data_IF_355295872835
#
_entry.id   IF_355295872835
#
_cell.length_a   1.000
_cell.length_b   1.000
_cell.length_c   1.000
_cell.angle_alpha   90.00
_cell.angle_beta   90.00
_cell.angle_gamma   90.00
#
_symmetry.space_group_name_H-M   'P 1'
#
loop_
_entity.id
_entity.type
_entity.pdbx_description
1 polymer ?
#
# COMPACT_ATOMS: atom_id res chain seq x y z
N UNK A 1 -47.03 -25.49 78.82
CA UNK A 1 -47.95 -26.27 78.82
C UNK A 1 -47.28 -26.61 77.19
N UNK A 2 -47.45 -27.97 77.59
CA UNK A 2 -47.74 -29.29 76.74
C UNK A 2 -47.39 -29.34 75.38
N UNK A 3 -46.43 -30.65 74.75
CA UNK A 3 -45.87 -31.93 74.60
C UNK A 3 -44.46 -32.06 74.45
N UNK A 4 -43.50 -32.44 74.48
CA UNK A 4 -43.43 -33.72 74.63
C UNK A 4 -43.45 -35.03 73.24
N UNK A 5 -42.97 -35.95 72.72
CA UNK A 5 -41.86 -37.12 72.94
C UNK A 5 -41.08 -37.50 72.44
N UNK A 6 -39.79 -38.06 72.86
CA UNK A 6 -38.92 -39.09 72.50
C UNK A 6 -38.95 -40.14 71.37
N UNK A 7 -38.36 -40.94 70.99
CA UNK A 7 -37.57 -42.21 70.18
C UNK A 7 -37.11 -42.45 69.02
N UNK A 8 -35.71 -42.45 68.73
CA UNK A 8 -35.30 -44.00 68.71
C UNK A 8 -34.76 -44.88 67.77
N UNK A 9 -34.03 -44.99 66.91
CA UNK A 9 -34.18 -46.72 66.39
C UNK A 9 -34.55 -46.68 64.58
N UNK A 10 -33.94 -46.50 63.60
CA UNK A 10 -33.31 -47.50 62.89
C UNK A 10 -32.09 -47.19 61.94
N UNK A 11 -30.94 -47.66 62.11
CA UNK A 11 -31.03 -48.71 61.48
C UNK A 11 -29.98 -48.78 60.07
N UNK A 12 -29.10 -48.72 59.52
CA UNK A 12 -28.36 -48.90 58.23
C UNK A 12 -28.85 -48.98 56.95
N UNK A 13 -29.14 -48.39 55.58
CA UNK A 13 -28.54 -48.48 54.83
C UNK A 13 -26.93 -47.39 53.98
N UNK A 14 -25.98 -48.53 54.03
CA UNK A 14 -24.90 -47.90 53.23
C UNK A 14 -24.96 -48.27 51.52
N UNK A 15 -24.53 -47.03 50.65
CA UNK A 15 -24.42 -47.27 49.56
C UNK A 15 -23.55 -46.10 49.30
N UNK A 16 -22.65 -46.17 48.54
CA UNK A 16 -21.98 -45.08 47.75
C UNK A 16 -22.63 -44.19 46.72
N UNK A 17 -21.95 -42.79 46.77
CA UNK A 17 -21.79 -42.56 45.78
C UNK A 17 -21.00 -41.73 45.40
N UNK A 18 -19.24 -42.23 44.98
CA UNK A 18 -18.67 -41.27 44.12
C UNK A 18 -18.69 -39.76 44.28
N UNK A 19 -17.33 -39.31 44.14
CA UNK A 19 -16.95 -37.86 44.08
C UNK A 19 -16.42 -38.06 42.62
N UNK A 20 -17.63 -37.31 42.47
CA UNK A 20 -16.78 -36.54 40.16
C UNK A 20 -16.22 -35.10 40.82
N UNK A 21 -14.95 -35.45 40.81
CA UNK A 21 -14.19 -34.52 40.71
C UNK A 21 -14.07 -33.78 39.31
N UNK A 22 -14.44 -32.91 39.20
CA UNK A 22 -14.40 -32.19 37.52
C UNK A 22 -13.07 -31.64 37.39
N UNK A 23 -12.14 -32.72 37.32
CA UNK A 23 -10.74 -32.38 36.19
C UNK A 23 -11.47 -31.25 35.09
N UNK A 24 -10.89 -30.17 35.35
CA UNK A 24 -11.14 -29.51 33.93
C UNK A 24 -9.72 -29.64 33.12
N UNK A 25 -9.85 -30.74 32.26
CA UNK A 25 -9.01 -30.75 31.36
C UNK A 25 -8.79 -29.36 30.03
N UNK A 26 -8.12 -28.61 30.60
CA UNK A 26 -7.50 -27.38 29.39
C UNK A 26 -7.41 -28.07 28.58
N UNK A 27 -8.33 -28.12 27.50
CA UNK A 27 -7.74 -28.15 25.92
C UNK A 27 -6.82 -27.16 25.24
N UNK A 28 -5.82 -27.22 25.67
CA UNK A 28 -5.39 -26.65 24.33
C UNK A 28 -5.45 -27.32 22.97
N UNK A 29 -6.64 -26.12 22.34
CA UNK A 29 -6.52 -26.21 21.35
C UNK A 29 -5.48 -25.72 20.89
N UNK A 30 -4.70 -26.66 20.39
CA UNK A 30 -3.60 -26.46 19.38
C UNK A 30 -4.30 -25.36 17.56
N UNK A 31 -3.98 -24.22 18.35
CA UNK A 31 -4.13 -23.30 16.59
C UNK A 31 -3.83 -23.94 15.58
N UNK A 32 -4.23 -24.67 14.91
CA UNK A 32 -3.83 -24.80 13.49
C UNK A 32 -2.75 -23.66 13.03
N UNK A 33 -2.17 -23.83 12.23
CA UNK A 33 -1.12 -22.76 11.80
C UNK A 33 -2.20 -22.38 10.30
N UNK A 34 -2.47 -21.41 10.41
CA UNK A 34 -3.88 -20.71 9.01
C UNK A 34 -2.75 -20.72 8.29
N UNK A 35 -2.73 -21.58 7.05
CA UNK A 35 -1.90 -21.48 6.18
C UNK A 35 -2.76 -20.27 5.47
N UNK A 36 -1.85 -19.05 5.55
CA UNK A 36 -2.12 -17.81 4.52
C UNK A 36 -1.59 -19.08 3.44
N UNK A 37 -2.98 -19.03 2.54
CA UNK A 37 -3.12 -19.25 1.10
C UNK A 37 -2.49 -18.05 0.38
N UNK A 38 -0.62 -18.41 0.23
CA UNK A 38 -0.40 -17.23 -0.76
C UNK A 38 -1.13 -17.44 -2.09
N UNK A 39 -1.79 -17.16 -2.13
CA UNK A 39 -2.57 -16.95 -4.21
C UNK A 39 -1.28 -16.08 -4.79
N UNK A 40 -0.81 -17.21 -5.90
CA UNK A 40 0.48 -17.17 -6.65
C UNK A 40 -0.26 -15.97 -7.39
N UNK A 41 -0.47 -14.60 -7.08
CA UNK A 41 -0.75 -13.76 -8.24
C UNK A 41 0.43 -13.92 -9.36
N UNK A 42 0.28 -14.00 -10.59
CA UNK A 42 1.33 -13.82 -11.17
C UNK A 42 1.79 -12.59 -11.42
N UNK A 43 3.03 -12.64 -10.97
CA UNK A 43 4.28 -11.01 -10.47
C UNK A 43 3.89 -10.61 -11.43
N UNK A 44 3.67 -9.31 -11.01
CA UNK A 44 3.49 -8.02 -12.17
C UNK A 44 4.81 -7.14 -11.91
N UNK A 45 5.69 -7.29 -13.14
CA UNK A 45 6.47 -6.74 -13.35
C UNK A 45 6.25 -4.63 -13.49
N UNK A 46 6.69 -4.48 -12.11
CA UNK A 46 6.51 -2.72 -11.53
C UNK A 46 7.65 -2.11 -12.23
N UNK A 47 8.74 -2.45 -12.27
CA UNK A 47 9.26 -1.25 -12.94
C UNK A 47 9.34 -1.20 -14.79
N UNK A 48 8.32 -2.34 -15.29
CA UNK A 48 7.86 -2.03 -16.60
C UNK A 48 6.68 -1.39 -16.81
N UNK A 49 5.84 -1.62 -15.30
CA UNK A 49 4.93 -0.41 -15.25
C UNK A 49 5.05 1.13 -15.19
N UNK A 50 6.39 1.02 -14.60
CA UNK A 50 6.50 2.84 -14.20
C UNK A 50 7.40 2.87 -15.99
N UNK A 51 8.17 2.53 -16.42
CA UNK A 51 8.91 2.69 -17.91
C UNK A 51 7.70 2.65 -18.82
N UNK A 52 6.29 1.98 -18.96
CA UNK A 52 5.37 2.27 -19.78
C UNK A 52 4.71 3.32 -19.41
N UNK A 53 4.69 3.89 -18.16
CA UNK A 53 4.07 4.97 -18.05
C UNK A 53 4.35 6.29 -18.36
N UNK A 54 5.74 6.28 -18.58
CA UNK A 54 7.09 7.57 -18.63
C UNK A 54 6.76 7.43 -20.13
N UNK A 55 7.40 6.39 -20.78
CA UNK A 55 7.28 6.03 -22.37
C UNK A 55 5.86 6.60 -22.97
N UNK A 56 4.59 6.08 -22.81
CA UNK A 56 3.41 6.65 -23.18
C UNK A 56 3.24 8.04 -23.16
N UNK A 57 3.45 8.60 -22.08
CA UNK A 57 3.58 10.23 -21.79
C UNK A 57 4.36 10.74 -22.83
N UNK A 58 5.72 10.39 -22.68
CA UNK A 58 6.59 10.88 -23.38
C UNK A 58 6.37 11.05 -24.70
N UNK A 59 6.00 9.95 -25.71
CA UNK A 59 5.63 9.60 -27.09
C UNK A 59 4.23 10.44 -27.18
N UNK A 60 3.17 10.80 -26.65
CA UNK A 60 2.24 11.66 -26.63
C UNK A 60 2.90 12.78 -26.36
N UNK A 61 3.30 13.38 -25.72
CA UNK A 61 3.91 14.28 -25.68
C UNK A 61 5.00 15.16 -26.80
N UNK A 62 5.90 13.94 -27.26
CA UNK A 62 6.62 14.01 -28.52
C UNK A 62 5.47 14.19 -29.83
N UNK A 63 4.70 13.92 -29.93
CA UNK A 63 3.92 13.59 -31.02
C UNK A 63 2.68 14.72 -30.91
N UNK A 64 2.67 15.69 -30.64
CA UNK A 64 1.88 17.14 -30.25
C UNK A 64 2.92 17.71 -30.86
N UNK A 65 4.60 17.86 -30.80
CA UNK A 65 5.13 18.45 -31.59
C UNK A 65 5.60 17.94 -32.70
N UNK A 66 5.41 16.78 -33.20
CA UNK A 66 5.81 16.35 -34.63
C UNK A 66 4.47 16.76 -35.73
N UNK A 67 5.21 17.08 -37.40
CA UNK A 67 3.83 17.65 -37.91
C UNK A 67 2.96 15.82 -38.16
N UNK A 68 3.23 14.97 -37.14
CA UNK A 68 2.24 13.75 -37.35
C UNK A 68 0.96 14.31 -37.82
N UNK A 69 0.13 13.79 -38.62
CA UNK A 69 -1.34 13.79 -39.31
C UNK A 69 -2.17 13.45 -38.01
N UNK A 70 -1.98 12.72 -37.19
CA UNK A 70 -3.02 12.49 -36.09
C UNK A 70 -1.94 12.62 -34.59
N UNK A 71 -2.49 13.36 -34.10
CA UNK A 71 -1.75 13.07 -32.13
C UNK A 71 -2.35 11.55 -31.67
N UNK A 72 -1.24 11.20 -31.03
CA UNK A 72 -1.19 9.96 -30.49
C UNK A 72 -2.17 9.91 -29.10
N UNK A 73 -3.27 9.10 -29.07
CA UNK A 73 -4.36 9.29 -27.84
C UNK A 73 -3.76 9.68 -26.52
N UNK A 74 -4.65 10.27 -25.93
CA UNK A 74 -3.88 10.89 -24.59
C UNK A 74 -3.92 9.89 -23.34
N UNK A 75 -2.45 9.52 -22.82
CA UNK A 75 -2.36 8.78 -21.98
C UNK A 75 -3.33 8.62 -20.73
N UNK A 76 -4.22 7.37 -20.19
CA UNK A 76 -4.87 7.02 -19.67
C UNK A 76 -3.98 7.36 -17.86
N UNK A 77 -4.46 7.95 -17.15
CA UNK A 77 -3.94 7.83 -15.27
C UNK A 77 -3.61 6.50 -15.17
N UNK A 78 -3.07 5.63 -14.76
CA UNK A 78 -2.69 4.19 -13.66
C UNK A 78 -2.15 4.33 -12.59
N UNK A 79 -2.59 3.57 -11.50
CA UNK A 79 -1.96 3.38 -10.39
C UNK A 79 -0.49 2.42 -10.38
N UNK A 80 0.43 2.24 -9.97
CA UNK A 80 1.15 1.20 -9.65
C UNK A 80 1.18 0.37 -8.98
N UNK A 81 0.42 0.93 -7.44
CA UNK A 81 0.17 0.01 -6.82
C UNK A 81 -1.38 -0.41 -6.50
N UNK A 82 -1.58 -1.84 -6.94
CA UNK A 82 -2.77 -1.91 -6.56
C UNK A 82 -3.36 -2.55 -5.23
N UNK A 83 -4.66 -2.61 -5.30
CA UNK A 83 -4.79 -3.21 -3.60
C UNK A 83 -4.56 -4.14 -3.22
N UNK A 84 -4.54 -5.52 -3.95
CA UNK A 84 -4.15 -6.90 -3.67
C UNK A 84 -2.99 -7.17 -4.72
N UNK A 85 -2.14 -7.57 -4.71
CA UNK A 85 -1.11 -7.61 -5.79
C UNK A 85 0.52 -8.06 -5.36
N UNK A 86 0.90 -9.04 -6.13
CA UNK A 86 2.41 -9.36 -5.97
C UNK A 86 3.13 -8.43 -7.05
N UNK A 87 4.45 -7.11 -6.50
CA UNK A 87 4.70 -6.29 -7.72
C UNK A 87 6.19 -6.97 -7.75
N UNK A 88 6.75 -7.00 -8.56
CA UNK A 88 8.35 -6.75 -8.99
C UNK A 88 9.08 -5.46 -9.30
N UNK A 89 9.83 -5.42 -8.23
CA UNK A 89 10.31 -3.51 -8.26
C UNK A 89 12.08 -3.92 -8.01
N UNK A 90 12.70 -3.66 -8.93
CA UNK A 90 14.23 -3.52 -8.53
C UNK A 90 14.87 -5.27 -8.34
N UNK A 91 14.31 -6.30 -8.80
CA UNK A 91 14.30 -8.07 -8.80
C UNK A 91 13.80 -8.69 -7.30
N UNK A 92 12.63 -7.70 -6.89
CA UNK A 92 12.40 -8.25 -5.04
C UNK A 92 11.12 -8.04 -5.57
N UNK A 93 10.25 -8.93 -4.80
CA UNK A 93 8.65 -8.90 -4.92
C UNK A 93 8.60 -8.30 -3.34
N UNK A 94 7.47 -7.34 -4.16
CA UNK A 94 7.09 -6.10 -2.94
C UNK A 94 4.99 -7.28 -3.04
N UNK A 95 4.81 -7.63 -1.57
CA UNK A 95 3.56 -8.41 -1.43
C UNK A 95 2.48 -7.05 -1.27
N UNK A 96 1.62 -6.77 -1.93
CA UNK A 96 0.60 -5.70 -1.49
C UNK A 96 -0.59 -5.90 -1.32
N UNK A 97 -1.26 -5.72 -0.16
CA UNK A 97 -2.42 -6.57 0.78
C UNK A 97 -3.21 -4.74 1.02
N UNK A 98 -4.65 -4.13 0.81
CA UNK A 98 -5.06 -2.95 0.77
C UNK A 98 -4.11 -1.56 0.45
N UNK A 99 -3.23 -1.68 -0.57
CA UNK A 99 -2.57 -0.60 -1.49
C UNK A 99 -1.06 -0.27 -0.31
N UNK A 100 -1.13 -1.59 0.95
CA UNK A 100 0.30 -1.53 2.04
C UNK A 100 0.93 -2.55 1.72
N UNK A 101 2.32 -2.23 1.33
CA UNK A 101 3.82 -3.06 1.22
C UNK A 101 3.18 -4.17 2.69
N UNK A 102 2.85 -5.25 2.60
CA UNK A 102 2.87 -6.23 3.91
C UNK A 102 4.66 -6.80 4.27
N UNK A 103 5.08 -7.03 3.10
CA UNK A 103 6.38 -7.92 2.74
C UNK A 103 6.86 -7.32 1.53
N UNK A 104 8.31 -7.58 1.74
CA UNK A 104 8.97 -7.54 0.43
C UNK A 104 9.99 -8.96 0.77
N UNK A 105 9.53 -9.60 -0.22
CA UNK A 105 10.41 -11.06 -0.58
C UNK A 105 12.03 -11.35 -0.57
N UNK A 106 12.76 -12.22 0.86
CA UNK A 106 13.92 -11.58 0.53
C UNK A 106 14.22 -10.90 2.02
N UNK A 107 13.58 -9.81 2.19
CA UNK A 107 13.78 -8.87 3.48
C UNK A 107 13.31 -9.08 4.69
N UNK A 108 13.58 -8.96 5.74
CA UNK A 108 13.41 -9.11 6.99
C UNK A 108 13.35 -7.46 7.45
N UNK A 109 12.41 -7.05 7.44
CA UNK A 109 11.88 -5.56 7.32
C UNK A 109 10.87 -5.10 8.58
N UNK A 110 10.94 -4.19 9.40
CA UNK A 110 9.86 -4.27 10.69
C UNK A 110 8.65 -4.04 10.10
N UNK A 111 7.92 -3.68 10.73
CA UNK A 111 6.40 -3.26 10.63
C UNK A 111 6.42 -1.96 10.44
N UNK A 112 7.26 -1.02 11.02
CA UNK A 112 7.82 0.66 10.98
C UNK A 112 8.17 0.83 9.38
N UNK A 113 9.39 -0.08 9.35
CA UNK A 113 10.22 0.37 8.12
C UNK A 113 8.65 -0.11 6.78
N UNK A 114 8.22 -1.07 6.89
CA UNK A 114 7.09 -1.56 5.92
C UNK A 114 6.10 -0.46 5.66
N UNK A 115 5.51 0.40 6.84
CA UNK A 115 4.49 1.11 6.81
C UNK A 115 5.42 2.49 6.16
N UNK A 116 6.38 2.90 6.61
CA UNK A 116 6.86 4.30 5.77
C UNK A 116 7.39 3.65 4.39
N UNK A 117 7.94 2.67 3.91
CA UNK A 117 7.66 2.26 2.41
C UNK A 117 6.38 2.34 1.76
N UNK A 118 5.09 2.02 2.92
CA UNK A 118 4.21 2.15 1.82
C UNK A 118 3.74 3.35 1.67
N UNK A 119 3.32 4.35 2.44
CA UNK A 119 3.36 5.93 2.00
C UNK A 119 4.58 6.48 1.95
N UNK A 120 5.37 6.25 1.49
CA UNK A 120 5.82 7.04 0.19
C UNK A 120 5.77 6.61 -1.35
N UNK A 121 5.65 4.96 -1.09
CA UNK A 121 5.40 4.52 -3.17
C UNK A 121 3.59 4.96 -2.93
N UNK A 122 2.69 5.01 -1.62
CA UNK A 122 1.59 5.39 -2.38
C UNK A 122 1.32 6.89 -2.49
N UNK A 123 2.30 7.53 -1.54
CA UNK A 123 2.42 9.39 -1.88
C UNK A 123 2.98 9.16 -3.06
N UNK A 124 3.87 8.66 -3.53
CA UNK A 124 3.96 9.09 -5.31
C UNK A 124 3.24 8.11 -5.99
N UNK A 125 2.30 7.29 -5.85
CA UNK A 125 2.29 6.83 -6.99
C UNK A 125 0.51 7.40 -7.06
N UNK A 126 0.01 7.96 -6.21
CA UNK A 126 -1.28 8.64 -5.95
C UNK A 126 -0.58 10.29 -6.85
N UNK A 127 0.32 11.03 -6.53
CA UNK A 127 0.72 11.95 -7.02
C UNK A 127 1.04 11.88 -8.59
N UNK A 128 1.60 10.82 -9.27
CA UNK A 128 2.08 10.52 -11.05
C UNK A 128 0.42 10.65 -11.23
N UNK A 129 -0.44 9.77 -10.22
CA UNK A 129 -1.71 9.92 -11.00
C UNK A 129 -2.02 10.95 -10.94
N UNK A 130 -2.20 11.47 -10.27
CA UNK A 130 -2.86 12.95 -9.87
C UNK A 130 -2.70 14.35 -10.99
N UNK A 131 -1.25 13.61 -11.19
CA UNK A 131 -0.59 14.54 -12.43
C UNK A 131 -1.10 14.68 -13.66
N UNK A 132 -1.09 12.74 -13.71
CA UNK A 132 -1.49 12.52 -15.33
C UNK A 132 -2.90 12.67 -15.84
N UNK A 133 -3.96 12.90 -14.69
CA UNK A 133 -5.46 13.38 -14.82
C UNK A 133 -5.51 14.30 -14.81
N UNK A 134 -4.95 15.63 -14.46
CA UNK A 134 -4.96 16.62 -14.39
C UNK A 134 -4.60 17.59 -15.75
N UNK A 135 -2.73 17.42 -16.15
CA UNK A 135 -3.14 17.37 -17.53
C UNK A 135 -3.86 16.58 -18.58
N UNK A 136 -4.72 15.74 -18.52
CA UNK A 136 -5.56 15.05 -19.33
C UNK A 136 -7.00 15.99 -19.32
N UNK A 137 -7.32 16.33 -17.92
CA UNK A 137 -8.59 17.45 -17.98
C UNK A 137 -7.99 18.92 -18.59
N UNK A 138 -6.54 19.21 -18.71
CA UNK A 138 -6.64 20.26 -19.28
C UNK A 138 -6.49 20.07 -20.67
N UNK A 139 -5.79 19.50 -20.96
CA UNK A 139 -6.14 19.19 -22.46
C UNK A 139 -7.15 19.06 -22.92
N UNK A 140 -8.46 18.65 -22.13
CA UNK A 140 -9.38 18.49 -22.65
C UNK A 140 -10.59 19.86 -22.66
N UNK A 141 -9.19 21.29 -22.46
CA UNK A 141 -10.02 22.51 -22.49
C UNK A 141 -10.11 23.26 -23.04
N UNK A 142 -11.09 24.09 -24.23
CA UNK A 142 -10.41 25.08 -25.61
C UNK A 142 -9.76 25.84 -25.03
N UNK A 143 -9.42 26.76 -24.02
CA UNK A 143 -8.41 27.44 -23.56
C UNK A 143 -7.14 26.87 -22.56
N UNK A 144 -6.68 25.84 -23.13
CA UNK A 144 -5.72 25.39 -22.26
C UNK A 144 -4.52 25.89 -22.03
N UNK A 145 -4.17 25.47 -20.85
CA UNK A 145 -2.75 26.26 -20.22
C UNK A 145 -1.43 25.43 -20.79
N UNK A 146 -1.56 25.79 -21.49
CA UNK A 146 0.45 25.03 -22.03
C UNK A 146 1.70 24.91 -20.53
N UNK A 147 1.77 26.30 -20.30
CA UNK A 147 2.44 26.02 -19.44
C UNK A 147 2.35 25.30 -18.21
N UNK A 148 1.45 25.48 -17.72
CA UNK A 148 0.77 24.65 -16.32
C UNK A 148 0.95 23.17 -16.62
N UNK A 149 0.63 22.51 -17.97
CA UNK A 149 0.57 21.39 -18.54
C UNK A 149 1.98 20.71 -18.28
N UNK A 150 3.26 21.71 -18.87
CA UNK A 150 4.40 21.40 -18.53
C UNK A 150 4.91 21.27 -17.24
N UNK A 151 4.33 22.14 -15.87
CA UNK A 151 4.69 21.94 -14.73
C UNK A 151 4.24 20.53 -14.08
N UNK A 152 3.05 20.40 -14.51
CA UNK A 152 2.23 19.06 -14.63
C UNK A 152 3.60 17.51 -14.94
N UNK A 153 3.70 17.34 -15.95
CA UNK A 153 4.59 16.61 -16.73
C UNK A 153 5.63 16.29 -15.95
N UNK A 154 6.18 17.43 -15.78
CA UNK A 154 7.84 17.39 -15.05
C UNK A 154 7.65 17.38 -13.54
N UNK A 155 6.38 17.57 -13.05
CA UNK A 155 5.88 16.64 -11.72
C UNK A 155 5.54 15.04 -11.74
N UNK A 156 5.49 15.01 -12.66
CA UNK A 156 4.55 13.22 -13.31
C UNK A 156 6.35 12.58 -13.11
N UNK A 157 7.25 12.74 -14.08
CA UNK A 157 8.12 12.56 -14.54
C UNK A 157 8.87 12.19 -13.34
N UNK A 158 9.31 12.99 -12.59
CA UNK A 158 9.67 13.27 -10.86
C UNK A 158 9.29 12.25 -10.49
N UNK A 159 7.45 12.27 -9.76
CA UNK A 159 7.23 11.01 -9.28
C UNK A 159 7.82 9.64 -9.42
N UNK A 160 7.71 9.53 -11.08
CA UNK A 160 7.76 8.26 -11.40
C UNK A 160 9.49 7.69 -11.57
N UNK A 161 10.09 8.60 -11.71
CA UNK A 161 12.13 8.70 -11.13
C UNK A 161 12.28 8.42 -9.45
N UNK A 162 11.77 9.06 -8.94
CA UNK A 162 11.64 9.24 -7.19
C UNK A 162 11.47 7.46 -6.54
N UNK A 163 10.12 7.33 -7.61
CA UNK A 163 9.53 6.01 -7.45
C UNK A 163 10.58 4.67 -7.32
N UNK A 164 11.18 5.18 -9.14
CA UNK A 164 12.47 4.02 -9.53
C UNK A 164 13.73 4.39 -8.40
N UNK A 165 13.95 4.86 -7.93
CA UNK A 165 14.91 5.39 -7.10
C UNK A 165 14.77 5.00 -5.72
N UNK A 166 13.80 4.86 -5.34
CA UNK A 166 13.14 4.62 -4.11
C UNK A 166 13.56 2.49 -4.03
N UNK A 167 12.74 2.43 -4.74
CA UNK A 167 13.13 0.45 -4.76
C UNK A 167 14.31 -0.09 -5.37
N UNK A 168 14.67 0.95 -6.02
CA UNK A 168 16.01 0.69 -7.29
C UNK A 168 17.00 0.54 -5.81
N UNK A 169 17.22 1.72 -4.66
CA UNK A 169 17.88 2.27 -3.27
C UNK A 169 17.85 0.91 -2.48
N UNK A 170 16.60 0.49 -1.95
CA UNK A 170 16.05 -1.05 -1.37
C UNK A 170 16.84 -2.01 -2.19
N UNK A 171 16.61 -2.51 -3.23
CA UNK A 171 17.39 -3.17 -3.81
C UNK A 171 19.44 -3.21 -3.83
N UNK A 172 19.50 -2.15 -3.93
CA UNK A 172 20.79 -1.94 -3.39
C UNK A 172 21.48 -2.13 -2.11
N UNK A 173 20.52 -1.74 -1.42
CA UNK A 173 21.06 -1.79 0.48
C UNK A 173 20.71 -2.97 0.91
N UNK A 174 19.42 -3.39 0.18
CA UNK A 174 19.84 -5.38 0.53
C UNK A 174 20.82 -6.21 0.62
N UNK A 175 21.16 -5.69 0.03
CA UNK A 175 23.39 -6.62 -0.61
C UNK A 175 24.24 -6.23 1.02
N UNK A 176 23.96 -5.28 1.64
CA UNK A 176 24.37 -5.06 2.76
C UNK A 176 23.87 -5.78 3.92
N UNK A 177 25.17 -6.18 4.95
CA UNK A 177 24.87 -7.07 6.55
C UNK A 177 24.10 -6.59 6.84
N UNK A 178 23.76 -5.28 7.00
CA UNK A 178 22.68 -4.96 8.05
C UNK A 178 21.61 -4.06 7.10
N UNK A 179 21.14 -4.52 6.18
CA UNK A 179 19.91 -4.86 5.11
C UNK A 179 18.99 -3.68 5.61
N UNK A 180 18.11 -4.04 7.25
CA UNK A 180 17.20 -3.70 7.23
C UNK A 180 16.75 -3.04 8.52
N UNK A 181 18.40 -2.46 8.93
CA UNK A 181 18.68 -1.30 9.31
C UNK A 181 18.84 -0.13 8.53
N UNK A 182 19.70 -0.45 7.62
CA UNK A 182 20.26 0.48 6.36
C UNK A 182 18.81 1.15 5.96
N UNK A 183 18.12 0.03 5.47
CA UNK A 183 17.11 0.62 4.62
C UNK A 183 15.80 1.62 5.18
N UNK A 184 16.07 1.12 6.58
CA UNK A 184 15.02 2.05 7.64
C UNK A 184 15.45 3.53 7.95
N UNK A 185 16.67 3.55 8.04
CA UNK A 185 17.51 4.64 7.71
C UNK A 185 17.65 5.61 6.82
N UNK A 186 17.59 5.10 5.65
CA UNK A 186 17.51 5.18 4.14
C UNK A 186 15.83 5.75 3.71
N UNK A 187 14.91 5.53 4.22
CA UNK A 187 13.79 5.22 4.15
C UNK A 187 13.65 6.66 4.71
N UNK A 188 13.99 7.19 5.97
CA UNK A 188 13.56 8.10 6.68
C UNK A 188 14.64 9.34 6.09
N UNK A 189 15.63 9.37 5.50
CA UNK A 189 16.22 10.26 4.97
C UNK A 189 15.52 10.45 3.54
N UNK A 190 14.63 10.02 2.84
CA UNK A 190 13.79 10.42 1.27
C UNK A 190 12.88 11.40 2.14
N UNK A 191 13.48 12.90 1.91
CA UNK A 191 12.64 13.43 1.56
C UNK A 191 11.05 13.34 0.59
N UNK A 192 9.81 13.27 1.00
CA UNK A 192 8.96 13.32 0.18
C UNK A 192 8.94 14.57 -1.16
N UNK A 193 8.07 14.48 -2.46
CA UNK A 193 7.59 15.70 -2.85
C UNK A 193 6.71 16.84 -1.62
N UNK A 194 7.38 17.89 -1.01
CA UNK A 194 6.79 18.76 -0.22
C UNK A 194 5.13 18.72 -0.30
N UNK A 195 4.89 18.43 0.82
CA UNK A 195 2.95 18.43 1.11
C UNK A 195 2.86 19.56 0.43
N UNK A 196 3.59 21.02 0.44
CA UNK A 196 3.55 22.37 0.05
C UNK A 196 3.12 22.39 -2.03
N UNK A 197 3.72 21.61 -2.62
CA UNK A 197 3.67 21.46 -3.80
C UNK A 197 2.60 20.52 -4.40
N UNK A 198 1.86 19.77 -3.19
CA UNK A 198 0.67 18.93 -3.61
C UNK A 198 -1.03 19.89 -2.94
N UNK A 199 -0.29 20.84 -2.19
CA UNK A 199 -1.48 21.70 -1.40
C UNK A 199 -1.44 22.70 -2.06
N UNK A 200 -0.47 23.57 -2.80
CA UNK A 200 -0.66 24.35 -3.72
C UNK A 200 -1.10 24.42 -4.99
N UNK A 201 -0.85 22.92 -5.62
CA UNK A 201 -1.69 22.61 -6.50
C UNK A 201 -3.04 22.37 -6.47
N UNK A 202 -3.80 22.30 -5.02
CA UNK A 202 -5.07 22.19 -4.98
C UNK A 202 -5.99 23.46 -4.52
N UNK A 203 -5.07 24.63 -4.12
CA UNK A 203 -5.78 26.01 -4.22
C UNK A 203 -5.80 26.87 -5.54
N UNK A 204 -4.62 26.18 -6.55
CA UNK A 204 -4.78 27.02 -7.99
C UNK A 204 -6.13 26.66 -8.69
N UNK A 205 -6.67 25.33 -8.25
CA UNK A 205 -8.07 25.08 -8.90
C UNK A 205 -9.60 25.41 -8.02
N UNK A 206 -9.27 25.73 -6.79
CA UNK A 206 -10.43 26.66 -6.43
C UNK A 206 -10.20 28.02 -6.61
N UNK A 207 -9.08 28.42 -7.13
CA UNK A 207 -9.30 29.63 -7.58
C UNK A 207 -9.30 29.96 -9.32
N UNK A 208 -9.01 29.34 -9.83
CA UNK A 208 -9.42 29.13 -11.10
C UNK A 208 -10.93 29.25 -11.66
N UNK A 209 -11.79 27.64 -10.61
CA UNK A 209 -13.38 27.52 -10.84
C UNK A 209 -13.85 28.65 -9.94
N UNK A 210 -13.58 29.59 -9.02
CA UNK A 210 -14.26 30.50 -8.57
C UNK A 210 -14.11 31.84 -9.62
N UNK A 211 -13.22 32.00 -10.74
CA UNK A 211 -12.69 32.82 -11.34
C UNK A 211 -13.96 32.93 -12.77
N UNK A 212 -14.14 31.58 -12.43
CA UNK A 212 -15.10 31.39 -14.28
C UNK A 212 -16.47 31.28 -13.93
N UNK A 213 -16.88 31.45 -12.36
CA UNK A 213 -18.54 31.88 -12.21
C UNK A 213 -18.90 33.15 -12.07
#
# INVERSE_FOLDING_TARGET
MTMKINYLSALFYATSLIFMSTTVVAQVTERQPVSEEYVQMEGIDGDKIIKDLANNRYLYNKSLISHTKQPLELPKPQSIIDAQATINFGGYDYVIVNKKVTQVKGLVLSTATLALLSDKLNLLDRFQHRCADRVNAEYAQPNRNLQYIKTLDRQYFSALNQFTEITQHIAQLSKKRNASITIELALRKIEGPSNDVFLANNRQVMVAEVAQK
#
